data_IF_801603124178
#
_entry.id   IF_801603124178
#
_cell.length_a   1.000
_cell.length_b   1.000
_cell.length_c   1.000
_cell.angle_alpha   90.00
_cell.angle_beta   90.00
_cell.angle_gamma   90.00
#
_symmetry.space_group_name_H-M   'P 1'
#
loop_
_entity.id
_entity.type
_entity.pdbx_description
1 polymer ?
#
# COMPACT_ATOMS: atom_id res chain seq x y z
N UNK A 1 -13.19 8.45 -16.37
CA UNK A 1 -11.75 8.70 -16.75
C UNK A 1 -11.23 6.88 -16.85
N UNK A 2 -10.84 6.20 -17.43
CA UNK A 2 -9.78 4.83 -17.14
C UNK A 2 -8.50 5.15 -17.01
N UNK A 3 -8.44 4.95 -15.57
CA UNK A 3 -7.17 5.27 -15.21
C UNK A 3 -6.48 4.05 -15.44
N UNK A 4 -4.89 4.52 -15.95
CA UNK A 4 -4.22 3.37 -16.15
C UNK A 4 -3.95 2.55 -14.82
N UNK A 5 -3.45 1.36 -14.77
CA UNK A 5 -3.55 0.74 -13.53
C UNK A 5 -1.46 0.66 -13.48
N UNK A 6 -1.45 0.22 -12.06
CA UNK A 6 -0.06 -0.01 -11.91
C UNK A 6 -0.18 -0.67 -10.53
N UNK A 7 0.64 -1.88 -10.38
CA UNK A 7 0.82 -3.02 -9.41
C UNK A 7 1.87 -2.67 -8.63
N UNK A 8 1.58 -1.99 -7.46
CA UNK A 8 2.49 -2.29 -6.14
C UNK A 8 2.87 -3.41 -5.41
N UNK A 9 4.11 -4.00 -5.76
CA UNK A 9 4.01 -4.93 -4.37
C UNK A 9 5.42 -4.51 -3.58
N UNK A 10 4.61 -4.77 -2.36
CA UNK A 10 5.55 -4.52 -1.28
C UNK A 10 5.36 -5.62 0.18
N UNK A 11 6.14 -6.15 0.56
CA UNK A 11 5.81 -6.87 1.86
C UNK A 11 5.32 -5.89 3.28
N UNK A 12 5.87 -4.94 3.29
CA UNK A 12 4.70 -4.00 4.25
C UNK A 12 4.00 -3.61 3.68
N UNK A 13 2.81 -3.18 4.70
CA UNK A 13 1.61 -2.25 4.25
C UNK A 13 1.40 -2.05 5.39
N UNK A 14 0.41 -0.59 5.26
CA UNK A 14 -0.52 -0.48 6.92
C UNK A 14 -1.38 -1.60 6.96
N UNK A 15 -1.44 -1.92 8.43
CA UNK A 15 -0.65 -1.23 9.89
C UNK A 15 0.66 -1.61 9.71
N UNK A 16 1.65 -1.62 9.38
CA UNK A 16 3.15 -1.61 9.36
C UNK A 16 3.51 -0.38 9.91
N UNK A 17 4.64 -0.22 10.42
CA UNK A 17 4.78 0.89 11.00
C UNK A 17 6.78 1.10 10.46
N UNK A 18 7.00 2.16 10.39
CA UNK A 18 8.62 2.01 10.16
C UNK A 18 8.89 2.60 8.97
N UNK A 19 10.02 3.28 8.20
CA UNK A 19 10.35 3.76 7.01
C UNK A 19 10.20 3.38 5.62
N UNK A 20 10.13 1.77 5.73
CA UNK A 20 9.75 0.54 4.62
C UNK A 20 8.75 0.70 4.43
N UNK A 21 7.66 0.96 5.14
CA UNK A 21 5.87 1.05 4.83
C UNK A 21 5.76 2.49 4.01
N UNK A 22 6.53 3.78 4.16
CA UNK A 22 6.43 5.01 3.90
C UNK A 22 6.28 5.29 2.40
N UNK A 23 7.62 4.52 1.84
CA UNK A 23 7.80 4.54 0.55
C UNK A 23 6.95 4.43 -0.41
N UNK A 24 6.53 2.81 -0.55
CA UNK A 24 5.49 2.49 -1.18
C UNK A 24 3.82 3.39 -1.05
N UNK A 25 3.76 3.51 0.32
CA UNK A 25 2.38 4.42 0.68
C UNK A 25 2.25 5.61 0.17
N UNK A 26 3.19 6.48 -0.12
CA UNK A 26 3.39 7.70 -0.68
C UNK A 26 3.22 7.77 -2.08
N UNK A 27 3.98 6.78 -2.87
CA UNK A 27 3.84 6.43 -3.54
C UNK A 27 2.22 6.14 -4.49
N UNK A 28 2.09 5.64 -4.05
CA UNK A 28 0.39 4.95 -3.34
C UNK A 28 -0.22 6.05 -3.64
N UNK A 29 -0.55 7.28 -2.62
CA UNK A 29 -1.00 8.34 -2.38
C UNK A 29 -1.04 8.94 -3.65
N UNK A 30 -0.35 9.78 -3.77
CA UNK A 30 0.08 10.62 -5.20
C UNK A 30 -0.20 10.07 -6.04
N UNK A 31 -0.14 8.42 -6.70
CA UNK A 31 -0.29 8.65 -8.29
C UNK A 31 -1.33 8.65 -8.86
N UNK A 32 -2.91 8.55 -8.23
CA UNK A 32 -4.05 8.74 -8.45
C UNK A 32 -3.87 10.56 -8.83
N UNK A 33 -3.61 11.46 -8.57
CA UNK A 33 -2.62 12.66 -9.25
C UNK A 33 -2.32 12.72 -10.45
N UNK A 34 -1.84 11.94 -10.65
CA UNK A 34 -1.11 11.75 -12.07
C UNK A 34 -2.09 10.94 -13.05
N UNK A 35 -3.19 10.39 -12.62
CA UNK A 35 -3.65 9.76 -13.32
C UNK A 35 -3.76 8.40 -13.40
N UNK A 36 -3.22 7.47 -12.82
CA UNK A 36 -2.68 5.97 -12.12
C UNK A 36 -3.12 5.22 -11.37
N UNK A 37 -4.38 4.53 -11.13
CA UNK A 37 -5.06 3.47 -10.05
C UNK A 37 -3.51 2.48 -9.38
N UNK A 38 -3.26 2.91 -8.30
CA UNK A 38 -2.65 1.97 -7.84
C UNK A 38 -3.43 0.21 -7.17
N UNK A 39 -2.77 -0.49 -7.49
CA UNK A 39 -3.47 -2.06 -7.02
C UNK A 39 -2.46 -2.27 -6.26
N UNK A 40 -2.56 -2.90 -4.98
CA UNK A 40 -1.33 -2.94 -3.92
C UNK A 40 -1.57 -4.87 -4.08
N UNK A 41 -0.29 -5.20 -3.72
CA UNK A 41 -0.35 -6.60 -3.36
C UNK A 41 1.14 -6.81 -2.29
N UNK A 42 0.45 -7.60 -1.57
CA UNK A 42 1.12 -7.34 0.42
C UNK A 42 1.11 -8.31 1.00
N UNK A 43 1.81 -8.77 1.84
CA UNK A 43 1.96 -10.13 2.76
C UNK A 43 0.90 -10.12 3.78
N UNK A 44 0.02 -10.85 3.90
CA UNK A 44 -0.89 -11.39 4.80
C UNK A 44 0.35 -12.24 5.86
N UNK A 45 -0.51 -11.88 7.00
CA UNK A 45 0.61 -11.86 8.23
C UNK A 45 1.96 -11.55 8.50
N UNK A 46 2.54 -10.61 7.47
CA UNK A 46 3.90 -10.24 7.83
C UNK A 46 4.10 -9.77 8.91
N UNK A 47 5.69 -10.28 9.01
CA UNK A 47 6.45 -9.81 10.65
C UNK A 47 6.45 -8.30 10.84
N UNK A 48 5.54 -7.51 10.95
CA UNK A 48 5.61 -6.01 11.40
C UNK A 48 6.75 -6.19 12.21
N UNK A 49 7.58 -4.67 12.32
CA UNK A 49 8.56 -5.03 13.51
C UNK A 49 8.21 -3.75 14.26
N UNK A 50 7.15 -2.73 13.70
CA UNK A 50 5.58 -2.22 14.41
C UNK A 50 4.60 -1.91 14.07
N UNK A 51 3.80 -1.46 14.82
CA UNK A 51 2.47 -0.88 14.10
C UNK A 51 1.98 0.65 14.38
N UNK A 52 1.68 1.07 13.34
CA UNK A 52 1.01 2.30 13.00
C UNK A 52 -0.25 2.42 12.46
N UNK A 53 -0.90 2.66 12.67
CA UNK A 53 -2.48 2.82 12.77
C UNK A 53 -2.58 4.46 11.73
N UNK A 54 -2.18 5.02 12.20
CA UNK A 54 -1.77 6.59 11.39
C UNK A 54 -1.40 6.88 10.17
N UNK A 55 -0.86 5.27 9.68
CA UNK A 55 -0.39 5.33 8.05
C UNK A 55 -2.24 4.82 7.31
N UNK A 56 -2.94 4.17 8.38
CA UNK A 56 -4.13 4.24 7.40
C UNK A 56 -4.85 5.22 6.43
N UNK A 57 -4.38 6.78 7.15
CA UNK A 57 -5.04 7.74 6.70
C UNK A 57 -4.52 8.01 5.43
N UNK A 58 -3.22 7.40 4.79
CA UNK A 58 -3.02 7.96 3.31
C UNK A 58 -2.84 6.55 2.60
N UNK A 59 -3.82 5.78 3.43
CA UNK A 59 -4.17 4.93 1.62
C UNK A 59 -5.27 5.18 1.14
N UNK A 60 -5.12 5.25 -0.66
CA UNK A 60 -6.07 5.89 -1.37
C UNK A 60 -7.32 5.27 -0.72
N UNK A 61 -8.52 5.95 -0.67
CA UNK A 61 -9.85 5.57 -0.52
C UNK A 61 -10.49 4.43 -2.02
N UNK A 62 -10.74 3.56 -1.49
CA UNK A 62 -10.95 2.22 -2.28
C UNK A 62 -9.93 1.91 -2.85
N UNK A 63 -9.23 2.02 -2.94
CA UNK A 63 -7.55 1.32 -3.16
C UNK A 63 -7.54 -0.43 -3.25
N UNK A 64 -7.77 -1.08 -4.25
CA UNK A 64 -7.58 -2.48 -4.27
C UNK A 64 -6.45 -2.98 -3.58
N UNK A 65 -6.49 -3.71 -2.55
CA UNK A 65 -5.57 -4.42 -1.69
C UNK A 65 -5.70 -5.83 -1.73
N UNK A 66 -4.53 -6.73 -2.35
CA UNK A 66 -4.62 -8.02 -2.36
C UNK A 66 -3.62 -8.27 -1.54
N UNK A 67 -4.22 -9.23 -0.38
CA UNK A 67 -3.16 -10.03 0.79
C UNK A 67 -3.08 -11.42 0.25
N UNK A 68 -1.60 -11.58 0.37
CA UNK A 68 -2.01 -13.12 0.13
C UNK A 68 -0.46 -13.72 1.24
N UNK A 69 -0.94 -14.82 1.90
CA UNK A 69 0.09 -15.56 2.52
C UNK A 69 1.53 -16.12 2.27
N UNK A 70 2.20 -15.75 2.92
CA UNK A 70 4.12 -15.84 2.64
C UNK A 70 3.87 -16.99 3.76
N UNK A 71 5.40 -17.88 3.45
CA UNK A 71 5.76 -19.14 4.33
C UNK A 71 6.47 -18.78 4.91
#
# INVERSE_FOLDING_TARGET
>A
MNRKKVLIISYYWPPSGGIGVLRCLKIAKYLRQYGWEPVIFTAEGAHYPSIDHSNDKDVPPGATILRQRIW
#
